data_IF_116999032719
#
_entry.id   IF_116999032719
#
_cell.length_a   1.000
_cell.length_b   1.000
_cell.length_c   1.000
_cell.angle_alpha   90.00
_cell.angle_beta   90.00
_cell.angle_gamma   90.00
#
_symmetry.space_group_name_H-M   'P 1'
#
loop_
_entity.id
_entity.type
_entity.pdbx_description
1 polymer ?
#
# COMPACT_ATOMS: atom_id res chain seq x y z
N UNK A 1 -50.65 -27.61 32.10
CA UNK A 1 -49.11 -27.94 32.38
C UNK A 1 -48.29 -27.99 30.67
N UNK A 2 -48.14 -27.20 30.42
CA UNK A 2 -47.52 -26.94 29.35
C UNK A 2 -46.00 -27.50 29.70
N UNK A 3 -45.23 -28.26 28.76
CA UNK A 3 -44.04 -28.46 28.77
C UNK A 3 -43.24 -27.72 28.27
N UNK A 4 -42.81 -27.19 28.29
CA UNK A 4 -41.52 -25.83 27.90
C UNK A 4 -40.80 -26.25 26.31
N UNK A 5 -40.96 -25.62 25.43
CA UNK A 5 -40.17 -26.17 23.76
C UNK A 5 -38.78 -26.66 23.91
N UNK A 6 -38.64 -27.69 23.69
CA UNK A 6 -37.15 -27.94 23.67
C UNK A 6 -35.94 -26.96 23.04
N UNK A 7 -35.23 -26.74 23.37
CA UNK A 7 -34.22 -25.49 22.90
C UNK A 7 -33.44 -26.69 21.62
N UNK A 8 -34.03 -25.79 20.05
CA UNK A 8 -33.25 -26.45 19.33
C UNK A 8 -31.68 -26.15 19.43
N UNK A 9 -31.01 -27.47 20.03
CA UNK A 9 -29.53 -26.87 19.93
C UNK A 9 -28.38 -27.32 18.60
N UNK A 10 -29.26 -27.22 17.36
CA UNK A 10 -28.93 -27.23 16.10
C UNK A 10 -28.31 -25.87 15.79
N UNK A 11 -29.39 -24.91 15.90
CA UNK A 11 -29.70 -23.77 15.39
C UNK A 11 -28.43 -22.76 16.31
N UNK A 12 -28.16 -23.27 17.66
CA UNK A 12 -27.20 -22.86 18.25
C UNK A 12 -25.24 -23.28 18.09
N UNK A 13 -25.38 -24.60 17.23
CA UNK A 13 -24.49 -25.10 16.73
C UNK A 13 -23.90 -24.27 15.09
N UNK A 14 -24.71 -24.21 14.90
CA UNK A 14 -24.26 -23.13 13.65
C UNK A 14 -24.36 -21.71 13.77
N UNK A 15 -24.91 -21.29 14.91
CA UNK A 15 -24.43 -19.71 15.02
C UNK A 15 -22.51 -19.65 15.57
N UNK A 16 -22.52 -20.89 16.22
CA UNK A 16 -20.92 -20.94 17.12
C UNK A 16 -20.08 -21.04 15.81
N UNK A 17 -20.25 -21.83 14.98
CA UNK A 17 -19.45 -22.01 13.77
C UNK A 17 -19.47 -20.63 13.22
N UNK A 18 -20.22 -20.52 12.53
CA UNK A 18 -20.19 -18.82 11.96
C UNK A 18 -19.60 -17.25 12.93
N UNK A 19 -19.92 -17.57 14.10
CA UNK A 19 -18.88 -17.01 15.06
C UNK A 19 -17.15 -16.77 14.77
N UNK A 20 -17.14 -18.32 14.67
CA UNK A 20 -15.91 -18.81 15.04
C UNK A 20 -15.30 -19.04 13.59
N UNK A 21 -16.07 -19.15 12.56
CA UNK A 21 -15.19 -18.79 11.30
C UNK A 21 -15.28 -16.89 10.98
N UNK A 22 -16.12 -16.23 11.38
CA UNK A 22 -15.94 -14.38 11.13
C UNK A 22 -14.86 -14.37 11.96
N UNK A 23 -14.67 -14.42 13.01
CA UNK A 23 -13.40 -14.43 14.07
C UNK A 23 -12.27 -14.82 13.39
N UNK A 24 -12.13 -15.44 12.79
CA UNK A 24 -11.04 -16.04 11.83
C UNK A 24 -10.68 -15.87 10.10
N UNK A 25 -11.96 -14.74 10.04
CA UNK A 25 -11.54 -13.82 8.66
C UNK A 25 -10.33 -12.84 8.71
N UNK A 26 -9.73 -12.85 7.57
CA UNK A 26 -8.66 -12.34 7.71
C UNK A 26 -8.86 -10.90 7.69
N UNK A 27 -10.16 -10.04 7.39
CA UNK A 27 -10.06 -8.71 7.79
C UNK A 27 -10.11 -8.78 9.56
N UNK A 28 -10.50 -9.47 10.00
CA UNK A 28 -10.78 -9.46 11.68
C UNK A 28 -9.40 -9.90 12.47
N UNK A 29 -8.65 -10.66 11.90
CA UNK A 29 -7.01 -10.77 12.08
C UNK A 29 -6.44 -9.85 11.62
N UNK A 30 -6.39 -9.15 10.45
CA UNK A 30 -5.47 -7.42 10.43
C UNK A 30 -6.09 -6.44 11.39
N UNK A 31 -6.97 -6.29 11.62
CA UNK A 31 -7.46 -5.49 12.47
C UNK A 31 -6.83 -5.64 14.20
N UNK A 32 -7.25 -6.90 14.67
CA UNK A 32 -6.96 -7.41 15.66
C UNK A 32 -5.04 -7.56 16.26
N UNK A 33 -4.55 -8.39 14.84
CA UNK A 33 -3.19 -8.91 15.00
C UNK A 33 -2.44 -7.76 14.39
N UNK A 34 -2.89 -6.33 13.64
CA UNK A 34 -2.21 -5.30 13.00
C UNK A 34 -2.53 -3.93 13.28
N UNK A 35 -3.85 -3.70 13.25
CA UNK A 35 -4.33 -2.33 13.24
C UNK A 35 -4.23 -1.92 14.86
N UNK A 36 -5.19 -2.82 15.58
CA UNK A 36 -5.38 -2.66 17.09
C UNK A 36 -3.80 -1.98 17.89
N UNK A 37 -2.53 -3.04 17.58
CA UNK A 37 -1.69 -2.92 18.40
C UNK A 37 -0.78 -1.53 17.75
N UNK A 38 -0.88 -1.27 16.35
CA UNK A 38 -0.77 -0.05 15.51
C UNK A 38 -1.08 1.62 16.39
N UNK A 39 -2.51 1.58 16.89
CA UNK A 39 -3.33 2.32 17.65
C UNK A 39 -2.68 2.73 18.75
N UNK A 40 -2.09 1.45 19.07
CA UNK A 40 -1.67 1.59 20.62
C UNK A 40 0.05 2.76 20.79
N UNK A 41 0.50 2.60 19.89
CA UNK A 41 1.85 2.94 19.04
C UNK A 41 1.79 4.53 18.95
N UNK A 42 0.57 4.41 17.84
CA UNK A 42 0.44 5.71 17.29
C UNK A 42 -0.24 6.89 17.87
N UNK A 43 -0.51 7.01 18.50
CA UNK A 43 -1.79 7.64 19.57
C UNK A 43 -2.20 9.05 18.47
N UNK A 44 -3.54 9.27 18.60
CA UNK A 44 -4.76 9.93 17.79
C UNK A 44 -4.08 9.85 16.17
N UNK A 45 -3.92 8.57 15.85
CA UNK A 45 -4.08 8.14 14.24
C UNK A 45 -4.89 6.78 14.21
N UNK A 46 -5.74 7.16 15.02
CA UNK A 46 -6.82 6.19 14.50
C UNK A 46 -7.33 5.64 13.50
N UNK A 47 -7.78 6.77 12.76
CA UNK A 47 -8.83 6.98 11.80
C UNK A 47 -7.71 7.09 10.68
N UNK A 48 -6.18 7.05 10.31
CA UNK A 48 -5.49 6.98 9.51
C UNK A 48 -4.89 5.51 9.27
N UNK A 49 -5.11 4.84 10.27
CA UNK A 49 -4.69 3.55 10.47
C UNK A 49 -5.73 2.58 10.00
N UNK A 50 -7.13 3.30 10.70
CA UNK A 50 -8.44 2.28 9.77
C UNK A 50 -7.96 2.55 8.18
N UNK A 51 -8.07 3.68 7.68
CA UNK A 51 -8.07 3.54 6.48
C UNK A 51 -7.23 2.44 5.06
N UNK A 52 -5.60 2.96 6.34
CA UNK A 52 -4.76 2.00 5.89
C UNK A 52 -5.16 0.38 5.67
N UNK A 53 -5.88 0.15 6.62
CA UNK A 53 -6.58 -1.55 7.08
C UNK A 53 -7.25 -1.61 5.83
N UNK A 54 -8.64 -0.55 5.81
CA UNK A 54 -9.68 -0.33 4.81
C UNK A 54 -8.78 -0.84 3.37
N UNK A 55 -7.69 0.01 2.96
CA UNK A 55 -6.75 0.55 1.37
C UNK A 55 -6.42 -0.88 1.33
N UNK A 56 -5.71 -1.41 2.31
CA UNK A 56 -5.31 -2.92 2.31
C UNK A 56 -6.09 -3.89 2.01
N UNK A 57 -6.94 -3.88 2.50
CA UNK A 57 -8.22 -5.13 2.41
C UNK A 57 -8.97 -5.21 0.97
N UNK A 58 -8.89 -3.82 0.43
CA UNK A 58 -9.85 -3.46 -0.51
C UNK A 58 -9.00 -3.50 -1.75
N UNK A 59 -7.51 -3.81 -1.71
CA UNK A 59 -6.20 -3.52 -2.86
C UNK A 59 -6.22 -2.16 -3.53
N UNK A 60 -6.59 -0.98 -3.04
CA UNK A 60 -6.77 -0.05 -2.90
C UNK A 60 -5.48 1.19 -3.08
N UNK A 61 -4.73 2.31 -3.15
CA UNK A 61 -3.94 3.47 -2.33
C UNK A 61 -4.63 3.80 -1.61
N UNK A 62 -3.68 4.49 -1.04
CA UNK A 62 -3.87 5.89 0.09
C UNK A 62 -3.41 6.96 -0.21
N UNK A 63 -3.99 8.56 -0.15
CA UNK A 63 -2.63 9.32 -0.49
C UNK A 63 -3.36 10.31 1.02
N UNK A 64 -2.15 10.57 1.57
CA UNK A 64 -2.34 11.53 3.09
C UNK A 64 -1.45 12.48 2.56
N UNK A 65 -2.50 13.27 3.11
CA UNK A 65 -2.27 14.96 3.63
C UNK A 65 -1.99 14.98 4.81
N UNK A 66 -0.92 15.94 4.81
CA UNK A 66 -0.66 16.73 6.25
C UNK A 66 0.82 16.80 6.32
N UNK A 67 0.84 17.96 7.32
CA UNK A 67 2.28 18.45 7.53
C UNK A 67 3.24 17.93 7.77
N UNK A 68 4.85 18.10 7.32
CA UNK A 68 5.86 17.08 8.05
C UNK A 68 5.90 16.82 9.63
N UNK A 69 6.59 15.73 9.27
CA UNK A 69 6.76 15.40 11.26
C UNK A 69 5.38 14.78 11.81
N UNK A 70 4.28 14.52 11.19
CA UNK A 70 3.07 13.64 11.51
C UNK A 70 2.82 12.04 11.01
N UNK A 71 4.10 11.80 11.28
CA UNK A 71 4.09 9.92 11.52
C UNK A 71 3.77 9.17 10.19
N UNK A 72 3.96 9.76 9.10
CA UNK A 72 2.94 9.14 7.78
C UNK A 72 4.15 8.03 7.20
N UNK A 73 5.36 8.64 6.89
CA UNK A 73 6.39 6.95 6.79
C UNK A 73 6.28 5.82 7.85
N UNK A 74 6.22 6.73 9.01
CA UNK A 74 6.26 5.51 10.05
C UNK A 74 5.19 5.00 10.33
N UNK A 75 4.17 5.12 10.08
CA UNK A 75 2.95 4.30 9.76
C UNK A 75 2.72 3.23 8.53
N UNK A 76 3.25 3.52 7.51
CA UNK A 76 3.36 2.28 6.75
C UNK A 76 4.13 2.04 6.52
N UNK A 77 5.93 2.00 7.30
CA UNK A 77 6.66 1.11 7.61
C UNK A 77 6.02 0.29 8.78
N UNK A 78 5.39 0.95 9.76
CA UNK A 78 5.13 -0.05 11.01
C UNK A 78 3.86 -1.27 10.34
N UNK A 79 3.27 -1.12 9.56
CA UNK A 79 2.33 -1.75 8.52
C UNK A 79 2.94 -2.89 8.59
N UNK A 80 4.01 -2.31 7.18
CA UNK A 80 4.70 -3.04 6.21
C UNK A 80 5.54 -4.23 7.25
N UNK A 81 6.29 -3.46 8.25
CA UNK A 81 6.84 -4.42 9.06
C UNK A 81 6.02 -5.94 9.54
N UNK A 82 4.79 -5.54 10.32
CA UNK A 82 3.83 -6.39 10.75
C UNK A 82 3.24 -7.41 9.97
N UNK A 83 3.17 -7.02 8.70
CA UNK A 83 3.23 -7.77 7.60
C UNK A 83 4.14 -8.69 6.90
N UNK A 84 4.95 -8.57 7.61
CA UNK A 84 6.29 -8.96 6.74
C UNK A 84 6.76 -8.90 5.75
N UNK A 85 6.35 -7.85 4.94
CA UNK A 85 6.40 -6.97 3.57
C UNK A 85 7.53 -6.51 3.37
N UNK A 86 8.09 -6.40 2.13
CA UNK A 86 9.02 -5.27 1.41
C UNK A 86 8.60 -3.85 1.49
N UNK A 87 8.77 -2.98 2.29
CA UNK A 87 8.71 -1.83 1.87
C UNK A 87 9.74 -1.26 0.81
N UNK A 88 9.44 0.15 -0.20
CA UNK A 88 9.82 0.84 -0.80
C UNK A 88 9.72 2.40 -0.60
N UNK A 89 10.57 3.06 0.46
CA UNK A 89 10.32 4.22 0.79
C UNK A 89 10.99 5.36 0.08
N UNK A 90 10.30 6.51 -0.57
CA UNK A 90 11.46 7.26 -1.39
C UNK A 90 10.39 8.65 -1.11
N UNK A 91 11.57 9.68 -0.74
CA UNK A 91 11.32 11.66 -1.31
C UNK A 91 11.27 12.20 -2.70
N UNK A 92 10.38 12.24 -2.93
CA UNK A 92 10.13 13.05 -4.47
C UNK A 92 10.38 14.07 -4.63
N UNK A 93 11.27 14.36 -5.89
CA UNK A 93 11.45 15.72 -5.83
C UNK A 93 11.15 16.13 -7.73
N UNK A 94 11.36 17.47 -7.89
CA UNK A 94 11.39 18.07 -9.20
C UNK A 94 12.69 17.14 -9.94
N UNK A 95 13.74 16.95 -10.05
CA UNK A 95 14.82 15.82 -10.08
C UNK A 95 14.94 14.83 -10.14
N UNK A 96 13.89 14.32 -9.28
CA UNK A 96 13.55 12.64 -9.40
C UNK A 96 13.90 12.00 -10.51
N UNK A 97 14.77 11.10 -11.05
CA UNK A 97 14.79 10.26 -11.98
C UNK A 97 14.31 8.78 -12.07
N UNK A 98 13.67 8.09 -13.05
CA UNK A 98 13.13 6.92 -12.87
C UNK A 98 13.72 5.64 -12.31
N UNK A 99 15.16 6.02 -13.11
CA UNK A 99 16.26 4.87 -12.16
C UNK A 99 16.36 4.85 -10.97
N UNK A 100 15.93 5.96 -10.25
CA UNK A 100 15.84 5.74 -8.91
C UNK A 100 14.41 5.24 -8.24
N UNK A 101 13.60 4.88 -8.84
CA UNK A 101 11.82 4.26 -8.00
C UNK A 101 12.59 2.64 -8.73
N UNK A 102 12.33 2.76 -9.87
CA UNK A 102 12.72 1.54 -10.81
C UNK A 102 14.01 0.66 -10.64
N UNK A 103 14.91 1.27 -10.44
CA UNK A 103 16.47 0.93 -10.70
C UNK A 103 17.06 1.18 -11.85
N UNK A 104 18.23 1.07 -11.86
CA UNK A 104 19.23 1.55 -12.75
C UNK A 104 19.28 -0.12 -13.89
N UNK A 105 19.56 0.64 -14.97
CA UNK A 105 20.47 -0.58 -15.93
C UNK A 105 21.49 -1.35 -15.14
N UNK A 106 21.66 -2.65 -15.18
CA UNK A 106 22.50 -3.24 -14.69
C UNK A 106 23.61 -3.48 -16.30
N UNK A 107 25.24 -2.41 -16.00
CA UNK A 107 25.78 -2.17 -16.64
C UNK A 107 26.50 -3.24 -17.16
N UNK A 108 26.30 -4.43 -16.82
CA UNK A 108 27.24 -5.90 -16.69
C UNK A 108 26.97 -6.45 -18.19
N UNK A 109 25.24 -7.19 -17.96
CA UNK A 109 24.42 -7.03 -18.89
C UNK A 109 24.71 -5.96 -19.87
N UNK A 110 24.79 -5.57 -20.19
CA UNK A 110 24.47 -4.12 -21.00
C UNK A 110 25.59 -4.36 -22.08
N UNK A 111 26.76 -4.39 -21.76
CA UNK A 111 28.20 -4.73 -22.44
C UNK A 111 27.71 -6.63 -22.96
N UNK A 112 26.86 -6.97 -22.30
CA UNK A 112 26.75 -8.20 -23.25
C UNK A 112 25.99 -8.43 -24.07
N UNK A 113 25.14 -6.70 -24.19
CA UNK A 113 23.67 -6.45 -24.92
C UNK A 113 22.24 -6.77 -24.40
N UNK A 114 22.54 -7.19 -23.28
CA UNK A 114 21.21 -7.30 -23.03
C UNK A 114 21.22 -6.07 -21.74
N UNK A 115 19.75 -5.52 -22.36
CA UNK A 115 19.13 -4.33 -21.29
C UNK A 115 18.40 -5.19 -20.12
N UNK A 116 19.22 -4.71 -19.28
CA UNK A 116 18.65 -5.53 -18.11
C UNK A 116 18.65 -4.50 -16.74
N UNK A 117 17.40 -4.23 -16.02
CA UNK A 117 16.88 -3.33 -15.07
C UNK A 117 17.35 -4.64 -13.59
N UNK A 118 18.16 -3.29 -12.55
CA UNK A 118 18.20 -4.16 -11.46
C UNK A 118 17.47 -3.73 -10.65
N UNK A 119 16.43 -4.52 -10.24
CA UNK A 119 15.35 -3.98 -9.42
C UNK A 119 15.45 -4.41 -8.01
N UNK A 120 16.66 -5.18 -7.37
CA UNK A 120 17.03 -5.48 -6.01
C UNK A 120 16.70 -3.96 -5.41
N UNK A 121 15.75 -4.26 -4.13
CA UNK A 121 15.44 -3.08 -2.76
C UNK A 121 15.10 -1.84 -3.84
N UNK A 122 14.00 -1.98 -5.15
CA UNK A 122 13.41 -0.64 -5.34
C UNK A 122 11.87 -1.44 -5.75
N UNK A 123 10.75 -0.11 -6.07
CA UNK A 123 9.94 0.05 -6.13
C UNK A 123 9.30 -1.29 -6.91
N UNK A 124 9.80 -1.88 -8.51
CA UNK A 124 9.23 -3.02 -8.48
C UNK A 124 9.30 -4.40 -7.84
N UNK A 125 9.88 -4.53 -6.68
CA UNK A 125 9.88 -5.85 -6.33
C UNK A 125 9.50 -5.76 -4.40
N UNK A 126 9.01 -4.64 -4.04
CA UNK A 126 8.36 -4.02 -2.99
C UNK A 126 6.74 -4.24 -2.92
N UNK A 127 6.18 -5.18 -1.93
CA UNK A 127 5.07 -5.32 -1.65
C UNK A 127 4.34 -3.87 -0.85
N UNK A 128 4.97 -3.35 -0.38
CA UNK A 128 4.33 -1.72 0.30
C UNK A 128 5.12 -0.34 -0.46
N UNK A 129 4.66 0.72 -0.92
CA UNK A 129 5.37 1.68 -1.46
C UNK A 129 5.32 2.61 -0.80
N UNK A 130 6.14 3.74 0.10
CA UNK A 130 5.64 4.94 0.42
C UNK A 130 6.31 6.15 -0.77
N UNK A 131 5.82 6.74 -1.37
CA UNK A 131 6.06 8.18 -1.82
C UNK A 131 5.89 9.27 -1.03
N UNK A 132 6.72 9.82 -0.51
CA UNK A 132 6.56 11.11 0.41
C UNK A 132 6.61 12.56 -0.55
N UNK A 133 5.96 13.04 -0.73
CA UNK A 133 6.35 14.65 -1.19
C UNK A 133 5.82 14.41 -3.10
N UNK A 134 4.34 13.20 -3.19
CA UNK A 134 4.27 12.97 -4.45
C UNK A 134 3.99 14.39 -5.45
N UNK A 135 3.42 15.15 -4.64
CA UNK A 135 3.33 16.49 -5.87
C UNK A 135 4.34 17.04 -6.02
N UNK A 136 5.54 16.61 -5.79
CA UNK A 136 6.57 17.69 -6.28
C UNK A 136 7.22 17.03 -7.26
N UNK A 137 6.84 15.73 -8.01
CA UNK A 137 7.55 14.77 -8.51
C UNK A 137 7.47 15.30 -10.23
N UNK A 138 8.19 15.32 -11.20
CA UNK A 138 8.25 15.47 -12.45
C UNK A 138 7.03 14.65 -13.39
N UNK A 139 6.52 15.47 -14.37
CA UNK A 139 6.10 15.00 -15.21
C UNK A 139 6.25 12.86 -15.73
N UNK A 140 7.68 12.94 -16.02
CA UNK A 140 7.97 11.58 -16.16
C UNK A 140 7.54 10.68 -14.95
N UNK A 141 8.55 10.77 -13.75
CA UNK A 141 7.54 9.84 -12.47
C UNK A 141 6.02 9.72 -12.68
N UNK A 142 5.23 10.89 -12.83
CA UNK A 142 3.79 10.66 -12.86
C UNK A 142 3.30 9.79 -13.51
N UNK A 143 3.77 10.04 -14.86
CA UNK A 143 3.28 9.15 -16.17
C UNK A 143 3.97 7.69 -15.25
N UNK A 144 5.03 7.64 -15.03
CA UNK A 144 4.80 6.18 -14.68
C UNK A 144 4.87 5.35 -13.29
N UNK A 145 4.18 6.77 -12.51
CA UNK A 145 3.06 6.37 -11.58
C UNK A 145 2.00 5.84 -11.34
N UNK A 146 1.52 6.25 -12.72
CA UNK A 146 -0.07 6.04 -13.40
C UNK A 146 -0.15 4.86 -13.46
N UNK A 147 0.97 3.70 -14.37
CA UNK A 147 0.96 2.99 -14.57
C UNK A 147 0.92 1.44 -13.40
N UNK A 148 1.71 2.33 -12.95
CA UNK A 148 1.54 1.34 -11.05
C UNK A 148 0.66 1.40 -10.69
N UNK A 149 0.22 2.39 -10.65
CA UNK A 149 -0.83 2.82 -9.78
C UNK A 149 -2.53 1.62 -10.12
N UNK A 150 -2.50 2.14 -11.59
CA UNK A 150 -3.82 1.45 -12.58
C UNK A 150 -3.42 -0.05 -12.38
N UNK A 151 -2.08 -0.40 -13.38
CA UNK A 151 -2.37 -1.84 -13.64
C UNK A 151 -1.18 -2.81 -12.80
N UNK A 152 -0.64 -1.94 -12.06
CA UNK A 152 0.16 -3.11 -11.19
C UNK A 152 1.33 -3.27 -12.16
N UNK A 153 1.52 -2.69 -12.67
CA UNK A 153 2.92 -2.93 -13.97
C UNK A 153 4.05 -2.07 -14.23
N UNK A 154 5.20 -1.91 -14.35
CA UNK A 154 5.68 -1.10 -15.21
C UNK A 154 6.80 -1.60 -16.38
N UNK A 155 6.63 -0.76 -17.06
CA UNK A 155 7.08 -1.13 -18.48
C UNK A 155 8.43 -0.68 -19.04
N UNK A 156 9.52 -1.09 -19.01
CA UNK A 156 11.14 -0.48 -19.27
C UNK A 156 11.29 -1.01 -21.17
N UNK A 157 11.22 -0.17 -21.50
CA UNK A 157 11.32 -0.46 -23.15
C UNK A 157 10.57 -1.59 -23.97
N UNK A 158 11.08 -3.10 -24.13
CA UNK A 158 10.20 -4.34 -24.31
C UNK A 158 9.57 -4.94 -23.08
N UNK A 159 10.14 -4.29 -21.79
CA UNK A 159 10.25 -5.43 -21.08
C UNK A 159 8.84 -4.95 -19.97
N UNK A 160 7.98 -5.89 -19.77
CA UNK A 160 6.35 -5.55 -18.79
C UNK A 160 6.81 -6.29 -17.38
N UNK A 161 7.28 -5.62 -16.44
CA UNK A 161 6.77 -6.16 -14.79
C UNK A 161 5.56 -5.72 -14.31
N UNK A 162 5.07 -7.17 -13.42
CA UNK A 162 3.73 -6.97 -12.91
C UNK A 162 4.60 -6.87 -11.60
N UNK A 163 4.34 -6.12 -10.60
CA UNK A 163 4.65 -5.73 -9.29
C UNK A 163 3.80 -6.40 -8.25
N UNK A 164 4.39 -6.93 -7.26
CA UNK A 164 3.80 -7.63 -6.25
C UNK A 164 3.07 -6.83 -5.52
N UNK A 165 3.13 -5.46 -5.32
CA UNK A 165 2.92 -4.03 -4.29
C UNK A 165 1.29 -4.60 -4.07
N UNK A 166 0.89 -4.36 -2.85
CA UNK A 166 -0.25 -4.75 -2.01
C UNK A 166 -0.96 -3.22 -2.25
N UNK A 167 -0.26 -2.43 -1.65
CA UNK A 167 -0.46 -0.73 -1.77
C UNK A 167 0.51 0.28 -1.57
N UNK A 168 -0.28 1.42 -2.77
CA UNK A 168 0.91 2.62 -2.90
C UNK A 168 0.06 3.38 -2.09
N UNK A 169 0.99 4.06 -0.76
CA UNK A 169 0.99 5.27 -0.18
C UNK A 169 1.28 6.87 -0.86
N UNK A 170 0.50 7.26 -1.17
CA UNK A 170 1.36 8.99 -1.55
C UNK A 170 1.35 9.84 -0.30
N UNK A 171 2.23 10.69 -0.55
CA UNK A 171 1.97 11.74 1.14
C UNK A 171 2.48 12.88 0.11
N UNK A 172 1.65 14.39 0.90
CA UNK A 172 2.38 15.48 0.21
C UNK A 172 2.06 16.20 1.53
N UNK A 173 2.42 17.59 1.61
CA UNK A 173 2.51 18.68 2.80
C UNK A 173 1.64 19.66 2.16
N UNK A 174 0.98 19.72 1.32
CA UNK A 174 0.04 20.85 0.44
C UNK A 174 -0.87 19.98 -0.85
N UNK A 175 -2.13 20.51 -0.76
CA UNK A 175 -3.14 20.88 -1.67
C UNK A 175 -2.02 21.21 -3.64
N UNK A 176 -2.27 19.87 -4.23
CA UNK A 176 -2.10 20.43 -5.36
C UNK A 176 -2.70 22.31 -5.84
N UNK A 177 -2.30 22.79 -6.47
CA UNK A 177 -2.53 24.19 -7.44
C UNK A 177 -2.85 23.54 -8.75
N UNK A 178 -2.73 22.11 -9.69
CA UNK A 178 -2.77 21.92 -10.99
C UNK A 178 -3.36 21.04 -11.22
N UNK A 179 -4.79 21.46 -12.18
CA UNK A 179 -5.83 20.47 -12.55
C UNK A 179 -4.59 19.59 -13.18
N UNK A 180 -3.67 19.17 -13.97
CA UNK A 180 -3.38 17.84 -14.42
C UNK A 180 -2.85 16.93 -13.80
N UNK A 181 -3.00 16.98 -12.01
CA UNK A 181 -2.42 16.00 -11.31
C UNK A 181 -4.36 15.43 -11.14
N UNK A 182 -5.25 15.74 -11.58
CA UNK A 182 -6.56 15.02 -11.24
C UNK A 182 -6.80 13.94 -11.50
N UNK A 183 -5.89 13.39 -12.68
CA UNK A 183 -5.77 11.81 -13.21
C UNK A 183 -4.96 10.77 -12.26
N UNK A 184 -3.93 11.70 -11.34
CA UNK A 184 -3.03 11.45 -9.92
C UNK A 184 -4.02 10.71 -9.17
N UNK A 185 -4.70 11.88 -8.54
CA UNK A 185 -5.35 11.77 -7.67
C UNK A 185 -6.83 10.72 -7.45
N UNK A 186 -7.11 10.49 -8.86
CA UNK A 186 -8.33 9.88 -9.11
C UNK A 186 -8.37 7.99 -8.66
N UNK A 187 -6.96 7.88 -8.57
CA UNK A 187 -6.15 6.74 -8.67
C UNK A 187 -5.70 6.49 -6.74
N UNK A 188 -5.66 7.19 -5.52
CA UNK A 188 -5.71 6.89 -4.80
C UNK A 188 -7.13 7.50 -3.81
#
# INVERSE_FOLDING_TARGET
MEVPAELDLSTIGASLDADAAISQSPGVRLNREVLAPMKEVFVGKDEVIDLLGVCLAGGENLFILGPPGTAKSALVQELSLRLDGQMFDYLLTRFTEPNELFGPFDIRRLREGELVTNTEGMLPVADFVFLDELLNANSAILNSLLMVLNERVFRRGRETFALPTLMVVGASNSLPQDEALGALFDRF
#
